data_IF_910773972124
#
_entry.id   IF_910773972124
#
_cell.length_a   1.000
_cell.length_b   1.000
_cell.length_c   1.000
_cell.angle_alpha   90.00
_cell.angle_beta   90.00
_cell.angle_gamma   90.00
#
_symmetry.space_group_name_H-M   'P 1'
#
loop_
_entity.id
_entity.type
_entity.pdbx_description
1 polymer ?
#
# COMPACT_ATOMS: atom_id res chain seq x y z
N UNK A 1 2.25 2.38 -9.68
CA UNK A 1 1.61 0.82 -9.45
C UNK A 1 0.90 1.00 -8.50
N UNK A 2 -0.18 0.55 -8.56
CA UNK A 2 -1.43 0.83 -7.43
C UNK A 2 -1.79 -1.00 -7.04
N UNK A 3 -0.86 -2.03 -6.33
CA UNK A 3 -1.11 -3.16 -6.56
C UNK A 3 -1.59 -3.93 -4.80
N UNK A 4 -0.99 -3.08 -4.04
CA UNK A 4 -1.57 -3.67 -2.66
C UNK A 4 -2.83 -2.91 -1.94
N UNK A 5 -3.16 -1.73 -2.20
CA UNK A 5 -4.30 -0.85 -2.01
C UNK A 5 -5.44 -1.82 -2.19
N UNK A 6 -6.12 -2.62 -3.18
CA UNK A 6 -7.12 -3.61 -3.40
C UNK A 6 -7.07 -4.61 -1.66
N UNK A 7 -6.22 -5.20 -1.19
CA UNK A 7 -6.58 -5.61 -0.03
C UNK A 7 -6.11 -5.26 1.01
N UNK A 8 -6.80 -5.42 2.17
CA UNK A 8 -6.43 -5.91 3.67
C UNK A 8 -4.99 -6.17 4.12
N UNK A 9 -4.80 -6.16 5.41
CA UNK A 9 -3.21 -6.27 5.40
C UNK A 9 -2.41 -7.71 5.13
N UNK A 10 -3.20 -9.17 5.15
CA UNK A 10 -3.16 -10.30 5.45
C UNK A 10 -2.90 -10.42 3.83
N UNK A 11 -3.54 -9.72 2.89
CA UNK A 11 -3.68 -10.15 1.11
C UNK A 11 -2.74 -8.81 1.49
N UNK A 12 -2.01 -7.61 1.46
CA UNK A 12 -0.97 -7.20 1.12
C UNK A 12 0.34 -7.94 1.23
N UNK A 13 0.40 -8.61 2.54
CA UNK A 13 1.78 -9.38 2.60
C UNK A 13 1.29 -10.51 1.41
N UNK A 14 0.30 -11.19 1.10
CA UNK A 14 0.76 -12.31 0.41
C UNK A 14 0.88 -12.34 -1.37
N UNK A 15 0.31 -11.07 -1.53
CA UNK A 15 0.98 -10.12 -3.07
C UNK A 15 2.12 -9.38 -2.66
N UNK A 16 2.39 -8.99 -1.74
CA UNK A 16 4.25 -8.47 -2.04
C UNK A 16 5.16 -9.67 -2.36
N UNK A 17 4.63 -10.43 -1.21
CA UNK A 17 5.86 -12.09 -1.11
C UNK A 17 5.68 -12.50 -2.94
N UNK A 18 4.25 -12.21 -3.62
CA UNK A 18 4.40 -12.59 -4.86
C UNK A 18 5.63 -11.37 -5.79
N UNK A 19 5.31 -10.20 -5.47
CA UNK A 19 6.18 -9.38 -5.60
C UNK A 19 7.92 -9.91 -5.30
N UNK A 20 7.92 -10.25 -4.50
CA UNK A 20 9.61 -10.93 -4.14
C UNK A 20 9.74 -12.00 -4.70
N UNK A 21 8.91 -12.80 -5.23
CA UNK A 21 9.09 -13.84 -6.10
C UNK A 21 9.66 -13.83 -7.42
N UNK A 22 8.60 -12.57 -7.53
CA UNK A 22 9.25 -12.45 -8.87
C UNK A 22 9.92 -11.27 -9.38
N UNK A 23 10.86 -10.84 -8.35
CA UNK A 23 11.69 -10.05 -8.73
C UNK A 23 13.36 -10.40 -8.71
N UNK A 24 14.09 -9.90 -9.01
CA UNK A 24 15.71 -10.14 -8.90
C UNK A 24 16.33 -9.24 -7.95
N UNK A 25 17.58 -9.51 -7.60
CA UNK A 25 18.32 -8.34 -7.12
C UNK A 25 18.56 -7.04 -7.88
N UNK A 26 18.64 -5.72 -7.18
CA UNK A 26 18.66 -4.86 -7.83
C UNK A 26 16.92 -4.50 -8.68
N UNK A 27 16.03 -5.08 -8.57
CA UNK A 27 14.97 -4.72 -8.74
C UNK A 27 14.20 -3.83 -8.44
N UNK A 28 13.88 -2.58 -8.63
CA UNK A 28 12.86 -1.57 -8.75
C UNK A 28 11.67 -1.42 -8.14
N UNK A 29 10.77 -1.65 -7.41
CA UNK A 29 9.43 -1.25 -7.47
C UNK A 29 9.00 0.12 -7.07
N UNK A 30 8.36 0.79 -8.06
CA UNK A 30 8.05 2.31 -7.53
C UNK A 30 6.50 2.51 -7.98
N UNK A 31 6.06 2.72 -7.14
CA UNK A 31 4.66 3.04 -7.03
C UNK A 31 4.14 4.11 -6.20
N UNK A 32 2.35 4.16 -6.56
CA UNK A 32 1.97 5.17 -5.63
C UNK A 32 0.93 4.56 -5.40
N UNK A 33 0.23 4.82 -4.34
CA UNK A 33 -1.27 4.54 -4.10
C UNK A 33 -2.19 5.28 -2.71
N UNK A 34 -3.47 5.28 -2.65
CA UNK A 34 -3.96 5.70 -1.40
C UNK A 34 -3.99 5.40 -0.01
N UNK A 35 -2.92 5.70 0.97
CA UNK A 35 -3.00 5.82 2.26
C UNK A 35 -3.69 6.60 2.92
N UNK A 36 -3.56 6.50 4.41
CA UNK A 36 -4.11 7.79 5.39
C UNK A 36 -2.81 7.91 6.37
N UNK A 37 -3.30 9.45 6.93
CA UNK A 37 -2.21 9.93 8.11
C UNK A 37 -2.19 8.81 9.34
N UNK A 38 -3.04 8.21 9.51
CA UNK A 38 -3.44 7.06 10.64
C UNK A 38 -3.62 6.00 10.09
N UNK A 39 -2.65 4.73 9.81
CA UNK A 39 -2.68 3.44 9.25
C UNK A 39 -4.44 2.88 9.46
N UNK A 40 -5.23 1.72 8.86
CA UNK A 40 -6.41 1.52 9.06
C UNK A 40 -6.65 0.56 8.00
N UNK A 41 -7.85 -0.47 8.64
CA UNK A 41 -8.41 -1.88 7.68
C UNK A 41 -9.80 -0.67 7.29
N UNK A 42 -10.09 -0.56 6.42
CA UNK A 42 -11.59 0.18 6.10
C UNK A 42 -12.24 -1.53 5.26
N UNK A 43 -13.42 -1.23 4.89
CA UNK A 43 -14.23 -1.83 4.24
C UNK A 43 -14.82 -0.80 3.19
N UNK A 44 -14.68 -1.00 1.68
CA UNK A 44 -15.26 0.37 1.59
C UNK A 44 -16.35 0.08 0.73
N UNK A 45 -17.54 1.16 1.05
CA UNK A 45 -18.94 0.82 0.47
C UNK A 45 -19.47 0.52 -0.44
N UNK A 46 -18.70 0.78 -1.64
CA UNK A 46 -18.72 -0.43 -2.81
C UNK A 46 -18.76 -1.61 -3.14
N UNK A 47 -18.07 -1.96 -2.19
CA UNK A 47 -17.86 -3.48 -1.78
C UNK A 47 -18.57 -4.55 -1.30
N UNK A 48 -20.37 -3.58 -0.91
CA UNK A 48 -21.11 -4.39 -0.15
C UNK A 48 -21.06 -5.16 1.37
N UNK A 49 -22.19 -6.02 1.29
CA UNK A 49 -22.21 -6.64 2.93
C UNK A 49 -21.79 -8.22 3.02
N UNK A 50 -21.82 -8.48 1.95
CA UNK A 50 -21.55 -10.04 2.07
C UNK A 50 -20.55 -11.04 1.43
N UNK A 51 -19.35 -10.29 1.65
CA UNK A 51 -17.91 -10.88 0.63
C UNK A 51 -16.93 -10.99 1.21
N UNK A 52 -16.27 -12.29 1.90
CA UNK A 52 -15.29 -12.74 3.16
C UNK A 52 -14.26 -12.30 3.08
N UNK A 53 -13.69 -11.34 2.12
CA UNK A 53 -12.28 -10.82 2.01
C UNK A 53 -12.60 -9.86 1.61
N UNK A 54 -13.16 -8.49 2.42
CA UNK A 54 -13.91 -7.62 2.16
C UNK A 54 -12.97 -6.26 2.76
N UNK A 55 -11.62 -6.18 3.16
CA UNK A 55 -11.24 -4.91 3.88
C UNK A 55 -9.89 -4.43 3.12
N UNK A 56 -9.74 -3.17 2.99
CA UNK A 56 -8.66 -2.56 1.98
C UNK A 56 -7.91 -2.04 3.53
N UNK A 57 -6.54 -1.99 3.71
CA UNK A 57 -5.15 -1.72 4.62
C UNK A 57 -4.81 -0.39 3.84
N UNK A 58 -5.29 0.77 4.74
CA UNK A 58 -4.76 2.43 4.41
C UNK A 58 -3.50 2.44 5.04
N UNK A 59 -2.27 2.56 3.92
CA UNK A 59 -0.88 2.42 4.59
C UNK A 59 -0.65 3.91 5.08
N UNK A 60 0.53 4.01 6.00
CA UNK A 60 1.29 5.21 6.04
C UNK A 60 2.45 4.73 5.67
N UNK A 61 3.58 5.53 6.06
CA UNK A 61 5.14 5.11 5.94
C UNK A 61 5.31 4.29 6.89
N UNK A 62 4.95 4.53 8.07
CA UNK A 62 5.09 3.58 9.11
C UNK A 62 4.90 2.18 8.99
N UNK A 63 3.77 1.56 8.90
CA UNK A 63 2.97 0.79 8.42
C UNK A 63 3.11 0.19 6.99
N UNK A 64 3.67 0.70 5.95
CA UNK A 64 3.96 0.17 5.00
C UNK A 64 5.69 -0.18 5.31
N UNK A 65 6.41 0.20 6.16
CA UNK A 65 7.53 -0.44 6.27
C UNK A 65 7.68 -1.87 7.02
N UNK A 66 7.12 -1.77 8.04
CA UNK A 66 6.34 -2.63 8.52
C UNK A 66 5.61 -4.00 7.83
N UNK A 67 5.26 -3.81 6.73
CA UNK A 67 4.63 -4.38 5.67
C UNK A 67 5.75 -5.09 5.16
N UNK A 68 6.47 -4.59 4.37
CA UNK A 68 7.78 -5.05 4.14
C UNK A 68 8.85 -5.26 4.48
N UNK A 69 9.09 -5.42 5.59
CA UNK A 69 9.83 -5.98 6.80
C UNK A 69 9.14 -7.23 7.34
N UNK A 70 8.06 -7.28 7.29
CA UNK A 70 7.73 -8.68 7.35
C UNK A 70 8.17 -9.69 6.01
N UNK A 71 7.33 -9.16 4.73
CA UNK A 71 7.46 -9.53 3.47
C UNK A 71 8.95 -10.35 3.65
N UNK A 72 10.12 -9.40 3.91
CA UNK A 72 11.41 -9.69 4.15
C UNK A 72 11.82 -10.93 4.98
N UNK A 73 11.55 -10.88 5.97
CA UNK A 73 11.42 -12.25 6.87
C UNK A 73 10.98 -13.33 6.33
N UNK A 74 9.42 -13.37 5.89
CA UNK A 74 8.73 -14.75 5.05
C UNK A 74 8.97 -14.77 3.96
N UNK A 75 9.92 -14.11 3.42
CA UNK A 75 10.37 -14.62 1.69
C UNK A 75 11.45 -15.05 1.89
N UNK A 76 12.42 -14.44 2.54
CA UNK A 76 13.84 -14.68 2.71
C UNK A 76 14.47 -13.51 1.75
N UNK A 77 14.14 -12.30 1.95
CA UNK A 77 14.59 -11.36 0.88
C UNK A 77 14.97 -10.39 1.88
N UNK A 78 15.68 -8.93 1.10
CA UNK A 78 15.76 -7.60 1.35
C UNK A 78 15.46 -6.33 1.01
N UNK A 79 15.37 -5.57 1.37
CA UNK A 79 14.40 -4.57 0.50
C UNK A 79 14.71 -3.14 1.30
N UNK A 80 15.32 -2.39 0.37
CA UNK A 80 15.52 -0.98 0.48
C UNK A 80 13.76 -0.15 0.61
N UNK A 81 13.35 0.28 1.58
CA UNK A 81 12.04 0.94 0.97
C UNK A 81 12.33 2.50 1.92
N UNK A 82 11.75 3.30 0.57
CA UNK A 82 11.44 4.65 0.77
C UNK A 82 10.20 5.19 0.66
N UNK A 83 9.31 5.88 1.27
CA UNK A 83 8.20 6.01 1.18
C UNK A 83 7.55 7.51 2.00
N UNK A 84 6.79 8.42 1.01
CA UNK A 84 6.40 9.31 1.74
C UNK A 84 4.64 9.89 1.69
N UNK A 85 4.30 10.19 2.64
CA UNK A 85 2.71 10.76 2.19
C UNK A 85 2.48 12.10 1.83
N UNK A 86 2.10 12.06 0.88
CA UNK A 86 1.60 13.33 -0.04
C UNK A 86 -0.13 13.85 0.57
N UNK A 87 -0.64 15.11 0.52
CA UNK A 87 -1.80 15.71 0.20
C UNK A 87 -2.26 14.87 -1.18
N UNK A 88 -3.78 14.66 -0.82
CA UNK A 88 -4.06 15.00 -2.06
C UNK A 88 -4.47 15.76 -3.42
N UNK A 89 -4.06 16.98 -2.76
CA UNK A 89 -3.68 18.09 -3.97
C UNK A 89 -2.72 18.36 -4.75
N UNK A 90 -1.45 17.05 -4.04
CA UNK A 90 -0.18 16.88 -5.07
C UNK A 90 -0.80 15.88 -6.66
N UNK A 91 -1.98 15.29 -6.79
CA UNK A 91 -2.32 14.40 -7.64
C UNK A 91 -3.03 15.40 -8.75
N UNK A 92 -3.14 16.19 -8.81
CA UNK A 92 -3.89 17.77 -9.74
C UNK A 92 -5.42 17.50 -9.29
N UNK A 93 -5.84 16.74 -8.18
CA UNK A 93 -7.46 16.50 -8.70
C UNK A 93 -8.40 17.52 -7.58
N UNK A 94 -9.23 17.88 -8.23
CA UNK A 94 -10.11 18.92 -7.35
C UNK A 94 -10.92 18.23 -5.94
N UNK A 95 -11.35 18.91 -5.06
CA UNK A 95 -12.11 18.87 -4.23
C UNK A 95 -13.33 17.55 -4.61
N UNK A 96 -13.53 17.90 -5.29
CA UNK A 96 -15.10 16.79 -5.93
C UNK A 96 -14.50 15.89 -6.45
N UNK A 97 -12.79 15.67 -6.64
CA UNK A 97 -12.50 14.31 -7.33
C UNK A 97 -12.50 13.63 -6.03
N UNK A 98 -12.23 13.80 -4.91
CA UNK A 98 -11.49 13.15 -3.63
C UNK A 98 -12.87 13.08 -2.49
N UNK A 99 -13.57 14.30 -2.63
CA UNK A 99 -14.98 14.20 -1.81
C UNK A 99 -15.18 13.19 -0.75
N UNK A 100 -15.29 12.23 -2.37
CA UNK A 100 -16.02 10.50 -1.39
C UNK A 100 -15.17 10.01 -1.07
N UNK A 101 -14.05 10.40 -0.74
CA UNK A 101 -13.13 9.30 -0.23
C UNK A 101 -13.04 9.91 1.92
N UNK A 102 -12.50 8.72 2.46
CA UNK A 102 -13.03 8.90 4.31
C UNK A 102 -11.86 9.94 4.11
N UNK A 103 -12.15 10.96 5.13
CA UNK A 103 -11.14 11.54 6.19
C UNK A 103 -10.11 11.16 6.33
N UNK A 104 -8.82 11.77 6.46
CA UNK A 104 -7.70 11.38 6.50
C UNK A 104 -6.95 10.74 4.92
N UNK A 105 -7.57 9.98 4.37
CA UNK A 105 -6.87 9.88 3.02
C UNK A 105 -5.92 10.64 2.14
N UNK A 106 -4.52 10.49 2.33
CA UNK A 106 -3.42 10.65 1.89
C UNK A 106 -2.82 9.70 0.33
N UNK A 107 -1.90 10.77 -0.04
CA UNK A 107 -1.13 9.88 -1.46
C UNK A 107 0.14 9.11 -0.70
N UNK A 108 0.09 7.91 -0.54
CA UNK A 108 1.54 7.50 -0.16
C UNK A 108 2.31 6.70 -1.65
N UNK A 109 3.21 7.90 -1.68
CA UNK A 109 4.35 7.31 -2.72
C UNK A 109 5.34 6.10 -2.24
N UNK A 110 6.36 5.09 -2.98
CA UNK A 110 7.39 4.62 -2.53
C UNK A 110 8.21 3.99 -3.62
N UNK A 111 9.35 3.74 -3.21
CA UNK A 111 10.10 3.09 -4.06
C UNK A 111 10.79 2.13 -3.13
N UNK A 112 11.04 0.70 -3.55
CA UNK A 112 11.46 -0.72 -3.05
C UNK A 112 13.05 -0.66 -4.15
N UNK A 113 13.87 -1.26 -2.97
CA UNK A 113 14.60 -1.77 -4.03
C UNK A 113 14.93 -3.03 -3.42
N UNK A 114 15.16 -4.51 -4.00
CA UNK A 114 15.63 -5.53 -3.78
C UNK A 114 16.97 -5.62 -3.46
N UNK A 115 17.22 -5.92 -2.08
CA UNK A 115 18.64 -5.93 -2.27
C UNK A 115 19.36 -7.62 -1.62
N UNK A 116 18.97 -8.22 -1.26
CA UNK A 116 18.93 -9.36 -1.47
C UNK A 116 17.65 -10.41 -2.11
#
# INVERSE_FOLDING_TARGET
MKVLQPFGWKGQIQAAKQIARLSKVGALVLGSQIGAAVPEEIVPAWRGANSMSKSMYRQNEESFKQLWEQVAQEADTSWAVESSLKGLETLGLTHEDVQWMREGAMLLEFKLCRKL
#
